data_IF_662936388047
#
_entry.id   IF_662936388047
#
_cell.length_a   1.000
_cell.length_b   1.000
_cell.length_c   1.000
_cell.angle_alpha   90.00
_cell.angle_beta   90.00
_cell.angle_gamma   90.00
#
_symmetry.space_group_name_H-M   'P 1'
#
loop_
_entity.id
_entity.type
_entity.pdbx_description
1 polymer ?
#
# COMPACT_ATOMS: atom_id res chain seq x y z
N UNK A 1 21.39 -2.87 61.18
CA UNK A 1 20.59 -1.84 60.71
C UNK A 1 20.84 -1.36 59.39
N UNK A 2 22.27 -1.48 58.84
CA UNK A 2 23.00 -1.15 58.12
C UNK A 2 22.81 -1.98 56.65
N UNK A 3 21.47 -3.21 56.51
CA UNK A 3 21.30 -4.15 55.42
C UNK A 3 19.67 -3.84 54.98
N UNK A 4 19.13 -3.31 56.11
CA UNK A 4 17.73 -2.80 55.77
C UNK A 4 17.58 -1.21 55.38
N UNK A 5 18.77 -0.29 55.40
CA UNK A 5 18.93 0.96 55.02
C UNK A 5 19.39 0.99 53.12
N UNK A 6 20.54 -0.13 53.05
CA UNK A 6 20.90 -0.96 52.04
C UNK A 6 19.75 -0.99 50.88
N UNK A 7 18.60 -2.09 51.34
CA UNK A 7 17.51 -2.31 50.62
C UNK A 7 16.63 -1.18 50.62
N UNK A 8 16.51 -0.63 51.36
CA UNK A 8 15.34 0.47 51.42
C UNK A 8 15.94 1.52 50.04
N UNK A 9 17.57 1.80 49.58
CA UNK A 9 18.05 2.76 49.01
C UNK A 9 18.12 1.96 47.20
N UNK A 10 18.25 0.78 47.28
CA UNK A 10 18.05 0.15 45.80
C UNK A 10 16.53 -0.09 45.48
N UNK A 11 15.53 -0.30 46.65
CA UNK A 11 14.30 -0.07 46.71
C UNK A 11 13.59 1.32 45.86
N UNK A 12 14.32 2.31 46.30
CA UNK A 12 13.72 4.09 46.39
C UNK A 12 14.70 3.91 44.50
N UNK A 13 15.61 3.67 44.46
CA UNK A 13 16.40 3.72 43.17
C UNK A 13 15.66 3.07 42.00
N UNK A 14 14.96 1.87 42.41
CA UNK A 14 14.23 1.33 41.34
C UNK A 14 12.60 1.85 41.05
N UNK A 15 12.59 2.97 41.89
CA UNK A 15 11.16 3.33 41.67
C UNK A 15 11.75 4.72 40.81
N UNK A 16 12.58 5.57 41.05
CA UNK A 16 13.06 6.23 40.30
C UNK A 16 13.15 5.72 39.05
N UNK A 17 14.04 4.71 38.46
CA UNK A 17 14.33 4.50 37.47
C UNK A 17 12.68 3.81 36.53
N UNK A 18 12.01 3.76 37.32
CA UNK A 18 10.71 3.11 36.68
C UNK A 18 10.12 4.52 36.41
N UNK A 19 9.91 5.43 37.39
CA UNK A 19 9.37 6.62 36.89
C UNK A 19 10.03 7.30 35.53
N UNK A 20 11.22 7.65 35.51
CA UNK A 20 12.31 8.18 34.58
C UNK A 20 11.67 7.20 33.00
N UNK A 21 11.38 6.28 33.28
CA UNK A 21 10.93 4.94 32.56
C UNK A 21 9.84 5.54 31.41
N UNK A 22 8.77 5.95 32.51
CA UNK A 22 7.73 6.31 32.07
C UNK A 22 7.82 7.96 31.40
N UNK A 23 8.55 8.60 32.11
CA UNK A 23 8.24 9.83 31.43
C UNK A 23 9.37 10.07 29.86
N UNK A 24 10.14 9.04 29.81
CA UNK A 24 10.79 9.02 28.65
C UNK A 24 9.83 8.36 27.20
N UNK A 25 9.11 7.57 27.70
CA UNK A 25 8.32 6.90 26.92
C UNK A 25 6.82 7.89 26.53
N UNK A 26 6.61 8.93 27.21
CA UNK A 26 5.16 9.83 27.13
C UNK A 26 6.30 10.82 26.47
N UNK A 27 7.37 11.45 26.52
CA UNK A 27 8.21 12.41 25.73
C UNK A 27 8.61 11.71 24.56
N UNK A 28 8.82 10.42 24.15
CA UNK A 28 8.76 9.71 22.86
C UNK A 28 7.68 9.48 21.63
N UNK A 29 6.04 9.40 22.92
CA UNK A 29 5.04 9.34 22.36
C UNK A 29 4.43 10.73 21.59
N UNK A 30 4.53 11.42 22.23
CA UNK A 30 4.43 12.87 22.07
C UNK A 30 5.32 13.85 20.65
N UNK A 31 6.97 13.37 20.64
CA UNK A 31 7.39 13.24 19.65
C UNK A 31 7.18 12.84 18.33
N UNK A 32 6.40 11.57 18.17
CA UNK A 32 5.58 10.82 17.48
C UNK A 32 4.99 11.18 16.74
N UNK A 33 3.63 12.18 17.65
CA UNK A 33 2.47 12.27 17.34
C UNK A 33 2.89 13.71 17.00
N UNK A 34 3.81 14.94 17.38
CA UNK A 34 3.77 15.89 16.56
C UNK A 34 4.52 15.67 15.46
N UNK A 35 5.41 14.86 15.13
CA UNK A 35 6.14 14.49 13.33
C UNK A 35 4.51 13.55 12.51
N UNK A 36 4.15 13.24 12.99
CA UNK A 36 2.86 12.67 12.35
C UNK A 36 1.91 13.68 11.68
N UNK A 37 1.72 14.26 13.10
CA UNK A 37 1.15 15.64 12.57
C UNK A 37 1.16 17.19 11.58
N UNK A 38 2.73 16.93 11.44
CA UNK A 38 3.38 17.57 10.55
C UNK A 38 2.56 17.18 8.99
N UNK A 39 1.99 16.14 8.72
CA UNK A 39 2.51 15.21 7.81
C UNK A 39 0.25 14.37 7.25
N UNK A 40 0.04 14.57 8.49
CA UNK A 40 -1.78 13.89 7.94
C UNK A 40 -2.99 15.45 8.43
N UNK A 41 -3.01 15.73 7.55
CA UNK A 41 -4.14 16.77 7.55
C UNK A 41 -5.04 16.16 7.60
N UNK A 42 -5.95 16.41 8.77
CA UNK A 42 -7.48 16.31 9.06
C UNK A 42 -8.50 17.45 8.33
N UNK A 43 -9.12 17.01 7.21
CA UNK A 43 -9.77 17.92 6.38
C UNK A 43 -11.75 17.63 7.12
N UNK A 44 -10.92 16.57 7.26
CA UNK A 44 -12.87 16.22 8.09
C UNK A 44 -13.23 16.90 9.35
N UNK A 45 -12.26 17.12 10.14
CA UNK A 45 -12.44 17.35 11.58
C UNK A 45 -12.88 16.64 12.47
N UNK A 46 -12.76 15.34 12.44
CA UNK A 46 -12.86 14.08 13.10
C UNK A 46 -11.70 13.93 14.19
N UNK A 47 -12.18 13.42 15.26
CA UNK A 47 -11.55 12.94 16.65
C UNK A 47 -10.48 12.10 15.64
N UNK A 48 -9.40 12.15 16.37
CA UNK A 48 -8.56 11.54 16.35
C UNK A 48 -7.53 10.93 17.73
N UNK A 49 -7.13 10.02 18.15
CA UNK A 49 -6.30 9.51 19.18
C UNK A 49 -5.26 9.51 18.32
N UNK A 50 -4.12 10.31 19.42
CA UNK A 50 -2.73 10.01 19.33
C UNK A 50 -1.87 8.90 18.77
N UNK A 51 -2.18 7.50 19.01
CA UNK A 51 -2.04 6.08 18.13
C UNK A 51 -2.54 6.69 16.82
N UNK A 52 -3.38 6.55 16.84
CA UNK A 52 -4.55 7.09 14.94
C UNK A 52 -3.20 7.67 14.24
N UNK A 53 -2.88 8.94 14.88
CA UNK A 53 -2.01 9.98 14.14
C UNK A 53 -0.50 8.78 13.78
N UNK A 54 -0.26 8.28 14.82
CA UNK A 54 0.80 7.74 14.69
C UNK A 54 0.59 6.85 13.77
N UNK A 55 0.09 6.26 13.49
CA UNK A 55 -0.16 5.07 12.44
C UNK A 55 -0.59 5.77 11.06
N UNK A 56 -1.36 7.05 11.14
CA UNK A 56 -1.21 7.33 9.76
C UNK A 56 0.34 8.17 9.35
N UNK A 57 1.05 8.72 10.37
CA UNK A 57 2.04 9.57 9.95
C UNK A 57 2.96 8.61 9.77
N UNK A 58 2.87 6.98 9.64
CA UNK A 58 3.48 5.81 9.02
C UNK A 58 3.64 5.66 7.23
N UNK A 59 2.53 6.30 6.82
CA UNK A 59 2.31 6.44 5.47
C UNK A 59 1.54 5.44 5.18
N UNK A 60 0.45 5.60 3.67
CA UNK A 60 -0.44 4.79 3.49
C UNK A 60 0.51 3.54 2.80
N UNK A 61 1.60 3.24 2.69
CA UNK A 61 2.16 1.78 1.71
C UNK A 61 2.66 1.59 2.89
N UNK A 62 2.82 2.15 4.30
CA UNK A 62 3.21 1.16 5.44
C UNK A 62 2.27 -0.14 5.52
N UNK A 63 3.22 -1.30 5.76
CA UNK A 63 2.98 -2.73 6.08
C UNK A 63 2.79 -3.01 7.34
N UNK A 64 1.70 -3.27 8.05
CA UNK A 64 1.53 -3.70 9.25
C UNK A 64 2.18 -5.29 9.70
N UNK A 65 3.04 -5.56 10.11
CA UNK A 65 3.28 -7.30 10.81
C UNK A 65 2.06 -7.75 11.15
N UNK A 66 1.84 -9.30 10.24
CA UNK A 66 0.60 -9.48 10.15
C UNK A 66 0.41 -10.67 11.31
N UNK A 67 -0.36 -10.85 12.09
CA UNK A 67 -0.44 -11.22 13.33
C UNK A 67 -0.48 -12.90 12.99
N UNK A 68 -0.83 -13.29 11.89
CA UNK A 68 -0.70 -15.09 11.30
C UNK A 68 0.00 -14.95 9.80
N UNK A 69 1.24 -15.13 10.40
CA UNK A 69 1.70 -15.48 9.17
C UNK A 69 1.89 -16.83 8.75
N UNK A 70 1.82 -17.38 7.71
CA UNK A 70 2.11 -18.81 7.45
C UNK A 70 3.75 -18.41 6.41
N UNK A 71 4.16 -17.71 7.09
CA UNK A 71 5.80 -17.54 6.61
C UNK A 71 6.47 -18.74 5.92
N UNK A 72 6.56 -19.63 6.34
CA UNK A 72 6.48 -21.45 5.85
C UNK A 72 6.17 -21.19 4.17
N UNK A 73 4.81 -21.17 4.21
CA UNK A 73 3.81 -21.43 3.13
C UNK A 73 4.75 -19.96 2.19
N UNK A 74 4.53 -18.76 2.28
CA UNK A 74 5.06 -17.74 1.47
C UNK A 74 6.11 -17.59 1.46
N UNK A 75 7.57 -18.03 2.22
CA UNK A 75 8.65 -18.48 1.63
C UNK A 75 9.00 -19.74 0.47
N UNK A 76 8.01 -20.93 0.77
CA UNK A 76 7.92 -21.69 -0.18
C UNK A 76 7.54 -21.40 -1.40
N UNK A 77 6.67 -20.37 -2.00
CA UNK A 77 6.36 -19.79 -2.89
C UNK A 77 7.30 -19.03 -3.65
N UNK A 78 7.74 -18.21 -2.74
CA UNK A 78 8.25 -17.17 -3.58
C UNK A 78 9.62 -18.15 -3.27
N UNK A 79 9.83 -19.08 -3.38
CA UNK A 79 11.37 -20.30 -3.29
C UNK A 79 11.01 -20.83 -4.92
N UNK A 80 9.42 -21.27 -4.68
CA UNK A 80 9.28 -21.57 -5.97
C UNK A 80 9.37 -20.73 -7.29
N UNK A 81 9.26 -19.39 -6.92
CA UNK A 81 9.32 -18.44 -8.46
C UNK A 81 10.73 -18.03 -8.64
N UNK A 82 11.54 -18.56 -7.32
CA UNK A 82 13.22 -18.08 -7.16
C UNK A 82 13.73 -19.26 -8.36
N UNK A 83 13.18 -20.24 -8.06
CA UNK A 83 13.38 -21.90 -8.40
C UNK A 83 13.04 -22.00 -9.96
N UNK A 84 12.15 -21.04 -10.36
CA UNK A 84 11.65 -21.24 -12.06
C UNK A 84 12.14 -19.97 -12.66
N UNK A 85 12.97 -19.13 -11.67
CA UNK A 85 13.34 -18.15 -12.40
C UNK A 85 14.86 -18.69 -12.69
N UNK A 86 15.48 -19.37 -11.95
CA UNK A 86 17.27 -20.03 -12.14
C UNK A 86 17.05 -21.07 -13.41
N UNK A 87 15.93 -21.94 -13.25
CA UNK A 87 15.60 -22.64 -14.42
C UNK A 87 15.47 -22.01 -15.82
N UNK A 88 14.85 -20.92 -16.11
CA UNK A 88 14.55 -20.07 -17.01
C UNK A 88 15.68 -19.68 -17.52
N UNK A 89 16.63 -19.19 -16.53
CA UNK A 89 17.74 -18.19 -17.00
C UNK A 89 18.56 -19.33 -17.11
N UNK A 90 18.45 -20.47 -16.76
CA UNK A 90 19.71 -21.96 -17.47
C UNK A 90 19.08 -22.40 -19.28
N UNK A 91 17.85 -22.21 -18.70
CA UNK A 91 17.35 -22.57 -20.06
C UNK A 91 17.60 -21.72 -21.31
N UNK A 92 17.46 -20.67 -21.16
CA UNK A 92 17.74 -20.07 -22.26
C UNK A 92 19.04 -19.33 -22.54
N UNK A 93 19.94 -19.81 -21.49
CA UNK A 93 21.30 -19.07 -21.14
C UNK A 93 22.12 -19.01 -22.52
N UNK A 94 22.11 -19.83 -23.73
CA UNK A 94 22.57 -20.22 -24.17
C UNK A 94 21.86 -19.27 -25.74
N UNK A 95 20.85 -18.18 -25.64
CA UNK A 95 20.13 -17.93 -26.26
C UNK A 95 20.39 -16.25 -26.93
N UNK A 96 20.65 -15.85 -27.88
CA UNK A 96 20.78 -14.69 -28.39
C UNK A 96 19.36 -13.64 -27.38
N UNK A 97 19.88 -12.18 -26.60
CA UNK A 97 19.56 -11.31 -26.51
C UNK A 97 18.43 -10.70 -27.18
N UNK A 98 17.35 -11.62 -28.13
CA UNK A 98 16.24 -10.51 -28.92
C UNK A 98 16.20 -9.80 -28.08
N UNK A 99 15.34 -8.51 -28.69
CA UNK A 99 15.02 -7.15 -28.15
C UNK A 99 13.48 -7.70 -27.61
N UNK A 100 13.40 -7.39 -26.41
CA UNK A 100 11.68 -7.62 -25.80
C UNK A 100 10.68 -6.81 -25.96
N UNK A 101 9.90 -7.51 -26.94
CA UNK A 101 8.61 -6.61 -27.53
C UNK A 101 7.83 -5.94 -26.79
N UNK A 102 7.47 -4.81 -26.78
CA UNK A 102 6.92 -4.04 -25.73
C UNK A 102 5.40 -4.59 -25.17
N UNK A 103 5.11 -5.20 -26.05
CA UNK A 103 3.12 -5.84 -25.60
C UNK A 103 3.62 -7.20 -25.18
N UNK A 104 3.37 -7.65 -24.02
CA UNK A 104 4.21 -8.97 -23.50
C UNK A 104 2.74 -9.96 -22.59
N UNK A 105 2.48 -10.80 -22.67
CA UNK A 105 1.76 -11.53 -21.58
C UNK A 105 2.87 -12.08 -21.23
N UNK A 106 2.33 -12.44 -19.19
CA UNK A 106 3.09 -13.02 -18.39
C UNK A 106 2.95 -14.60 -19.10
N UNK A 107 4.35 -14.91 -18.88
CA UNK A 107 4.44 -16.47 -19.10
C UNK A 107 4.43 -17.20 -17.64
N UNK A 108 3.94 -18.38 -18.14
CA UNK A 108 3.85 -19.47 -17.21
C UNK A 108 4.52 -20.58 -17.66
N UNK A 109 5.54 -20.42 -18.36
CA UNK A 109 6.58 -21.03 -18.84
C UNK A 109 7.30 -22.02 -17.50
N UNK A 110 7.11 -22.83 -17.27
CA UNK A 110 8.07 -24.41 -16.31
C UNK A 110 8.92 -24.72 -16.97
N UNK A 111 10.30 -24.44 -17.83
CA UNK A 111 11.11 -25.52 -18.06
C UNK A 111 11.10 -27.10 -17.54
N UNK A 112 11.50 -27.91 -18.24
CA UNK A 112 12.13 -28.98 -17.55
C UNK A 112 13.39 -28.72 -16.59
N UNK A 113 13.56 -29.60 -15.30
CA UNK A 113 14.74 -29.56 -14.63
C UNK A 113 15.83 -29.30 -15.33
N UNK A 114 17.00 -29.05 -15.34
CA UNK A 114 18.00 -28.04 -16.41
C UNK A 114 19.29 -29.39 -16.07
N UNK A 115 19.86 -28.65 -15.29
CA UNK A 115 21.41 -30.12 -14.73
C UNK A 115 21.26 -30.03 -13.18
N UNK A 116 22.14 -31.18 -13.65
CA UNK A 116 22.37 -31.87 -11.80
C UNK A 116 23.08 -31.02 -11.01
N UNK A 117 23.65 -29.72 -11.05
CA UNK A 117 24.13 -28.90 -9.98
C UNK A 117 23.21 -28.08 -10.01
N UNK A 118 22.28 -27.46 -11.10
CA UNK A 118 21.12 -26.11 -10.68
C UNK A 118 20.20 -27.15 -9.47
N UNK A 119 19.86 -27.95 -9.91
CA UNK A 119 18.53 -29.02 -9.46
C UNK A 119 19.49 -29.23 -7.78
N UNK A 120 20.18 -29.61 -7.52
CA UNK A 120 21.03 -30.16 -6.70
C UNK A 120 20.90 -28.81 -5.75
N UNK A 121 21.63 -27.70 -6.13
CA UNK A 121 21.57 -26.02 -5.42
C UNK A 121 20.15 -25.95 -4.96
N UNK A 122 19.11 -25.89 -5.99
CA UNK A 122 17.87 -25.66 -5.62
C UNK A 122 17.45 -26.53 -4.65
N UNK A 123 17.62 -28.15 -4.02
CA UNK A 123 17.43 -28.65 -3.71
C UNK A 123 17.76 -28.66 -2.46
N UNK A 124 19.01 -28.19 -2.19
CA UNK A 124 19.49 -27.60 -1.05
C UNK A 124 19.64 -26.50 -0.11
N UNK A 125 19.23 -25.49 -1.31
CA UNK A 125 18.55 -24.24 -0.94
C UNK A 125 16.94 -24.43 -0.40
N UNK A 126 16.40 -25.58 -0.84
CA UNK A 126 14.67 -25.52 -0.45
C UNK A 126 15.07 -26.58 1.03
N UNK A 127 15.46 -27.39 1.22
CA UNK A 127 15.70 -27.72 2.62
C UNK A 127 16.77 -26.81 3.60
N UNK A 128 17.06 -26.43 3.30
CA UNK A 128 17.88 -24.86 4.41
C UNK A 128 16.45 -24.37 4.51
N UNK A 129 16.28 -23.38 3.81
CA UNK A 129 14.84 -22.50 4.18
C UNK A 129 13.67 -23.25 4.53
N UNK A 130 13.29 -24.76 4.20
CA UNK A 130 12.22 -24.96 4.82
C UNK A 130 12.51 -25.13 6.83
N UNK A 131 13.64 -25.38 6.87
CA UNK A 131 14.14 -26.11 8.19
C UNK A 131 14.48 -24.88 8.83
N UNK A 132 14.85 -23.50 8.44
CA UNK A 132 14.94 -21.93 9.38
C UNK A 132 13.65 -21.58 10.14
N UNK A 133 14.32 -21.57 11.63
CA UNK A 133 13.04 -21.18 11.99
C UNK A 133 12.56 -19.85 12.37
N UNK A 134 11.51 -19.27 11.52
CA UNK A 134 10.78 -18.14 11.31
C UNK A 134 9.68 -17.91 12.36
N UNK A 135 10.30 -18.26 13.62
CA UNK A 135 9.08 -17.86 14.83
C UNK A 135 9.27 -16.43 15.16
N UNK A 136 10.56 -15.49 14.84
CA UNK A 136 10.71 -14.25 15.61
C UNK A 136 9.84 -13.73 14.74
N UNK A 137 9.14 -13.16 14.74
CA UNK A 137 8.50 -11.29 14.45
C UNK A 137 8.07 -10.83 15.53
N UNK A 138 9.12 -9.90 15.40
CA UNK A 138 8.68 -8.30 15.45
C UNK A 138 7.95 -7.52 15.30
N UNK A 139 6.90 -7.12 16.19
CA UNK A 139 5.57 -6.51 16.19
C UNK A 139 6.27 -4.87 16.02
N UNK A 140 5.59 -4.44 14.53
CA UNK A 140 5.96 -2.80 13.86
C UNK A 140 4.99 -2.15 14.49
N UNK A 141 4.23 -2.55 15.25
CA UNK A 141 2.66 -1.71 15.91
C UNK A 141 2.97 -2.50 17.12
N UNK A 142 2.31 -1.11 18.14
CA UNK A 142 2.38 -1.73 19.90
C UNK A 142 0.15 -2.11 19.81
N UNK A 143 -0.10 -2.76 20.94
CA UNK A 143 -1.39 -3.32 20.34
C UNK A 143 -2.39 -1.88 20.61
N UNK A 144 -2.04 -0.88 21.20
CA UNK A 144 -2.59 0.59 21.09
C UNK A 144 -2.45 1.19 19.70
N UNK A 145 -1.54 0.57 18.80
CA UNK A 145 -1.49 1.59 17.61
C UNK A 145 -2.06 0.54 16.22
N UNK A 146 -2.23 -1.25 16.93
CA UNK A 146 -3.18 -2.03 16.13
C UNK A 146 -4.67 -1.82 15.88
N UNK A 147 -4.82 -1.63 17.40
CA UNK A 147 -6.48 -1.02 17.66
C UNK A 147 -6.84 0.45 17.01
N UNK A 148 -6.19 1.54 17.31
CA UNK A 148 -6.05 2.68 16.14
C UNK A 148 -6.18 2.04 14.64
N UNK A 149 -5.19 1.76 14.11
CA UNK A 149 -5.55 0.74 12.67
C UNK A 149 -6.85 0.61 12.41
N UNK A 150 -7.45 -0.19 13.63
CA UNK A 150 -8.21 -1.23 12.94
C UNK A 150 -9.68 -0.12 13.06
N UNK A 151 -9.98 0.83 14.12
CA UNK A 151 -11.00 1.69 14.57
C UNK A 151 -10.92 3.05 13.05
N UNK A 152 -9.61 3.21 12.69
CA UNK A 152 -9.67 3.98 11.21
C UNK A 152 -10.33 2.78 9.97
N UNK A 153 -9.88 1.62 9.96
CA UNK A 153 -10.41 1.08 8.99
C UNK A 153 -11.34 0.83 8.70
N UNK A 154 -12.62 0.97 10.37
CA UNK A 154 -14.14 0.90 10.26
C UNK A 154 -14.77 2.03 10.27
N UNK A 155 -14.17 3.42 9.91
CA UNK A 155 -14.82 4.77 9.44
C UNK A 155 -14.92 4.35 8.04
N UNK A 156 -16.44 4.05 8.10
CA UNK A 156 -16.76 4.40 6.50
C UNK A 156 -17.28 5.64 5.90
N UNK A 157 -17.04 6.65 6.62
CA UNK A 157 -17.55 7.81 6.28
C UNK A 157 -16.40 8.80 6.17
N UNK A 158 -15.23 8.34 6.37
CA UNK A 158 -14.19 9.06 6.21
C UNK A 158 -12.98 8.35 5.07
N UNK A 159 -12.48 8.92 4.11
CA UNK A 159 -11.24 8.47 3.34
C UNK A 159 -10.15 9.06 3.96
N UNK A 160 -9.08 7.99 3.69
CA UNK A 160 -7.76 8.45 4.09
C UNK A 160 -7.25 8.51 2.37
N UNK A 161 -6.85 9.73 1.90
CA UNK A 161 -5.58 9.59 1.03
C UNK A 161 -4.63 10.09 0.91
N UNK A 162 -3.86 9.58 -0.34
CA UNK A 162 -2.80 11.10 -0.67
C UNK A 162 -2.88 12.22 -1.07
N UNK A 163 -2.05 13.28 -0.99
CA UNK A 163 -2.16 14.64 -0.98
C UNK A 163 -1.51 14.19 -2.63
N UNK A 164 -2.02 15.16 -3.32
CA UNK A 164 -1.16 15.54 -5.03
C UNK A 164 -0.21 16.14 -4.97
N UNK A 165 0.66 16.25 -4.12
CA UNK A 165 2.17 16.73 -3.55
C UNK A 165 2.37 16.56 -2.32
N UNK A 166 3.57 16.16 -2.27
CA UNK A 166 4.39 15.83 -0.93
C UNK A 166 4.39 14.37 -0.06
N UNK A 167 3.62 13.56 -0.64
CA UNK A 167 3.19 12.28 0.03
C UNK A 167 2.38 12.52 1.39
N UNK A 168 1.92 13.60 1.64
CA UNK A 168 0.93 13.57 2.75
C UNK A 168 -0.15 12.94 2.83
N UNK A 169 -0.69 12.63 3.68
CA UNK A 169 -2.17 12.13 4.34
C UNK A 169 -3.11 13.45 4.67
N UNK A 170 -4.53 13.05 3.93
CA UNK A 170 -5.37 13.70 3.94
C UNK A 170 -6.18 12.75 4.31
N UNK A 171 -7.27 13.43 4.92
CA UNK A 171 -8.72 12.93 5.75
C UNK A 171 -9.38 14.05 5.38
N UNK A 172 -10.56 13.53 4.73
CA UNK A 172 -11.68 13.78 4.11
C UNK A 172 -13.14 13.15 3.99
N UNK A 173 -14.25 13.97 4.46
CA UNK A 173 -15.51 13.21 4.56
C UNK A 173 -15.72 12.43 3.52
N UNK A 174 -16.31 11.36 3.31
CA UNK A 174 -16.59 10.81 2.29
C UNK A 174 -17.90 11.72 1.04
N UNK A 175 -18.62 12.00 1.66
CA UNK A 175 -19.43 12.74 1.56
C UNK A 175 -19.29 14.37 0.48
N UNK A 176 -17.98 14.89 0.91
CA UNK A 176 -17.08 15.92 0.37
C UNK A 176 -16.64 15.89 -0.80
N UNK A 177 -15.91 14.74 -0.80
CA UNK A 177 -15.06 13.69 -1.52
C UNK A 177 -16.49 13.65 -2.88
N UNK A 178 -17.03 12.78 -2.97
CA UNK A 178 -18.17 13.32 -3.60
C UNK A 178 -18.81 13.95 -4.03
N UNK A 179 -19.31 14.79 -3.64
CA UNK A 179 -19.31 16.20 -4.16
C UNK A 179 -18.52 16.52 -4.73
N UNK A 180 -16.75 16.86 -4.49
CA UNK A 180 -16.24 17.15 -5.21
C UNK A 180 -16.07 16.86 -6.66
N UNK A 181 -15.90 15.55 -6.88
CA UNK A 181 -15.99 14.89 -7.90
C UNK A 181 -17.10 14.75 -8.91
N UNK A 182 -18.20 14.85 -7.92
CA UNK A 182 -19.58 15.58 -8.98
C UNK A 182 -19.59 16.83 -9.87
N UNK A 183 -18.87 17.84 -8.80
CA UNK A 183 -18.36 19.17 -9.36
C UNK A 183 -17.54 19.34 -10.64
N UNK A 184 -16.50 18.41 -10.80
CA UNK A 184 -15.54 17.75 -11.59
C UNK A 184 -15.98 17.34 -12.80
N UNK A 185 -16.87 16.30 -12.32
CA UNK A 185 -17.17 15.91 -13.69
C UNK A 185 -18.74 16.41 -14.19
N UNK A 186 -19.30 17.53 -13.65
CA UNK A 186 -20.26 18.55 -14.43
C UNK A 186 -19.61 19.87 -14.67
N UNK A 187 -18.71 19.59 -15.78
CA UNK A 187 -18.34 20.30 -16.97
C UNK A 187 -18.55 19.78 -18.33
N UNK A 188 -17.90 20.84 -19.20
CA UNK A 188 -18.32 20.53 -20.73
C UNK A 188 -17.46 19.46 -21.61
N UNK A 189 -16.43 18.90 -20.74
CA UNK A 189 -15.70 17.56 -20.96
C UNK A 189 -15.63 16.81 -20.88
N UNK A 190 -17.22 16.01 -19.90
CA UNK A 190 -17.79 14.87 -19.65
C UNK A 190 -19.48 14.83 -20.13
N UNK A 191 -19.52 13.84 -20.39
CA UNK A 191 -21.66 13.46 -20.39
C UNK A 191 -21.80 12.55 -19.78
N UNK A 192 -22.90 12.26 -18.75
CA UNK A 192 -23.53 11.18 -18.06
C UNK A 192 -23.94 10.14 -19.12
N UNK A 193 -23.13 9.29 -19.08
CA UNK A 193 -24.30 7.74 -19.82
C UNK A 193 -25.26 6.73 -18.82
N UNK A 194 -25.99 6.86 -18.91
CA UNK A 194 -27.24 6.43 -18.04
C UNK A 194 -26.82 4.87 -18.02
N UNK A 195 -26.61 3.76 -19.09
CA UNK A 195 -26.40 2.04 -19.39
C UNK A 195 -25.44 2.25 -20.60
N UNK A 196 -24.23 2.05 -19.83
CA UNK A 196 -23.37 1.57 -20.35
C UNK A 196 -22.78 0.65 -20.78
N UNK A 197 -23.07 0.31 -22.69
CA UNK A 197 -22.88 -1.26 -22.67
C UNK A 197 -21.71 -1.70 -23.00
N UNK A 198 -21.03 -2.35 -21.68
CA UNK A 198 -19.76 -2.46 -21.94
C UNK A 198 -19.14 -3.84 -22.53
N UNK A 199 -20.40 -4.78 -23.42
CA UNK A 199 -20.16 -5.63 -24.08
C UNK A 199 -20.20 -5.25 -25.33
N UNK A 200 -20.94 -4.06 -25.83
CA UNK A 200 -20.62 -3.99 -27.04
C UNK A 200 -19.59 -3.11 -27.15
N UNK A 201 -18.96 -2.34 -26.29
CA UNK A 201 -17.73 -1.72 -26.28
C UNK A 201 -16.72 -2.67 -26.46
N UNK A 202 -16.53 -3.86 -25.75
CA UNK A 202 -15.51 -4.62 -25.92
C UNK A 202 -15.50 -5.16 -27.10
N UNK A 203 -16.70 -5.43 -27.66
CA UNK A 203 -17.01 -6.16 -29.43
C UNK A 203 -16.42 -5.08 -29.98
N UNK A 204 -16.58 -4.15 -30.00
CA UNK A 204 -16.01 -2.97 -31.11
C UNK A 204 -14.47 -2.92 -30.85
N UNK A 205 -14.06 -2.56 -29.82
CA UNK A 205 -12.70 -2.72 -29.50
C UNK A 205 -11.73 -3.77 -30.17
N UNK A 206 -12.39 -4.95 -30.38
CA UNK A 206 -11.86 -6.64 -30.83
C UNK A 206 -11.73 -6.42 -32.19
N UNK A 207 -12.86 -5.98 -32.68
CA UNK A 207 -13.17 -5.34 -33.54
C UNK A 207 -12.11 -4.76 -34.80
N UNK A 208 -11.69 -3.81 -34.09
CA UNK A 208 -11.09 -2.76 -34.85
C UNK A 208 -9.72 -3.12 -34.29
N UNK A 209 -9.28 -3.85 -33.60
CA UNK A 209 -7.91 -4.95 -32.94
C UNK A 209 -7.23 -5.45 -34.43
N UNK A 210 -8.63 -6.43 -34.33
CA UNK A 210 -8.49 -7.67 -35.61
C UNK A 210 -8.63 -6.74 -37.01
N UNK A 211 -9.09 -6.00 -37.49
CA UNK A 211 -8.54 -5.11 -38.58
C UNK A 211 -7.32 -4.38 -38.77
N UNK A 212 -6.86 -3.78 -37.38
CA UNK A 212 -5.51 -3.45 -37.03
C UNK A 212 -4.55 -4.86 -37.67
N UNK A 213 -4.71 -6.00 -36.84
CA UNK A 213 -3.72 -7.01 -37.56
C UNK A 213 -3.97 -7.14 -38.70
N UNK A 214 -5.21 -7.39 -39.52
CA UNK A 214 -5.62 -7.75 -40.84
C UNK A 214 -4.82 -6.46 -41.80
N UNK A 215 -4.65 -5.93 -41.59
CA UNK A 215 -4.02 -4.25 -42.03
C UNK A 215 -2.56 -4.61 -41.78
N UNK A 216 -2.04 -5.28 -41.31
CA UNK A 216 -0.86 -5.27 -40.61
C UNK A 216 0.09 -4.80 -40.15
N UNK A 217 -0.97 -3.70 -38.97
CA UNK A 217 -0.48 -2.52 -38.81
C UNK A 217 -0.05 -3.08 -37.30
N UNK A 218 -0.08 -4.00 -36.52
CA UNK A 218 0.38 -5.21 -35.46
C UNK A 218 0.71 -6.57 -35.27
N UNK A 219 1.45 -6.62 -34.83
CA UNK A 219 2.22 -8.17 -34.97
C UNK A 219 0.73 -9.07 -34.43
N UNK A 220 1.64 -10.11 -34.25
CA UNK A 220 0.22 -11.04 -33.41
C UNK A 220 0.87 -11.28 -32.09
N UNK A 221 1.73 -10.65 -31.87
CA UNK A 221 1.85 -10.63 -30.12
C UNK A 221 1.17 -9.57 -29.64
N UNK A 222 1.32 -8.38 -30.37
CA UNK A 222 0.45 -6.82 -30.44
C UNK A 222 -1.05 -7.46 -29.90
N UNK A 223 -1.01 -8.30 -31.28
CA UNK A 223 -2.97 -8.93 -31.30
C UNK A 223 -3.35 -9.41 -29.89
N UNK A 224 -2.40 -10.55 -29.39
CA UNK A 224 -2.76 -11.26 -28.19
C UNK A 224 -2.71 -10.67 -26.79
N UNK A 225 -1.81 -9.72 -26.75
CA UNK A 225 -1.69 -8.64 -25.81
C UNK A 225 -3.18 -7.99 -25.54
N UNK A 226 -2.95 -7.19 -26.77
CA UNK A 226 -4.32 -6.15 -26.85
C UNK A 226 -5.66 -6.91 -26.83
N UNK A 227 -5.77 -7.98 -27.54
CA UNK A 227 -7.10 -9.14 -26.52
C UNK A 227 -7.04 -9.40 -25.20
N UNK A 228 -5.83 -9.27 -24.71
CA UNK A 228 -5.85 -9.93 -23.68
C UNK A 228 -6.44 -11.13 -23.04
N UNK A 229 -6.12 -11.63 -21.42
CA UNK A 229 -6.01 -12.99 -20.88
C UNK A 229 -7.55 -12.64 -20.09
N UNK A 230 -8.86 -12.94 -21.42
CA UNK A 230 -10.19 -13.00 -20.78
C UNK A 230 -10.99 -13.46 -19.40
N UNK A 231 -10.33 -13.59 -18.49
CA UNK A 231 -10.56 -13.59 -17.51
C UNK A 231 -11.85 -13.28 -16.74
N UNK A 232 -11.79 -11.94 -16.58
CA UNK A 232 -12.14 -11.04 -15.76
C UNK A 232 -13.08 -10.25 -17.05
N UNK A 233 -14.44 -9.95 -16.94
CA UNK A 233 -15.03 -9.29 -17.99
C UNK A 233 -14.73 -7.68 -18.02
N UNK A 234 -15.50 -6.92 -19.13
CA UNK A 234 -15.33 -5.72 -19.22
C UNK A 234 -15.71 -4.95 -17.97
N UNK A 235 -14.88 -3.85 -17.65
CA UNK A 235 -15.00 -3.15 -16.41
C UNK A 235 -15.16 -1.42 -16.67
N UNK A 236 -15.49 -0.92 -16.07
CA UNK A 236 -15.65 0.58 -15.76
C UNK A 236 -14.01 0.74 -15.39
N UNK A 237 -13.64 2.23 -15.92
CA UNK A 237 -12.71 3.01 -14.79
C UNK A 237 -13.32 3.54 -13.78
N UNK A 238 -12.35 3.61 -13.24
CA UNK A 238 -12.50 4.57 -11.67
C UNK A 238 -11.90 6.05 -12.00
N UNK A 239 -12.51 7.08 -11.10
CA UNK A 239 -12.28 7.94 -10.84
C UNK A 239 -11.81 8.28 -9.69
N UNK A 240 -10.35 9.01 -9.30
CA UNK A 240 -9.64 8.91 -8.05
C UNK A 240 -9.44 10.43 -7.86
N UNK A 241 -9.56 10.72 -6.78
CA UNK A 241 -9.21 12.24 -6.90
C UNK A 241 -7.89 12.97 -5.82
N UNK A 242 -7.61 13.18 -5.80
CA UNK A 242 -6.35 13.43 -4.92
C UNK A 242 -5.80 15.10 -4.39
N UNK A 243 -5.80 15.56 -3.16
CA UNK A 243 -6.21 16.85 -2.62
C UNK A 243 -4.78 17.78 -3.43
N UNK A 244 -4.95 18.60 -3.89
CA UNK A 244 -4.13 19.65 -3.66
C UNK A 244 -3.99 20.51 -2.50
N UNK A 245 -3.55 20.10 -1.37
CA UNK A 245 -2.88 20.99 -0.30
C UNK A 245 -2.55 22.04 -0.89
N UNK A 246 -1.60 22.54 -1.51
CA UNK A 246 -0.77 23.56 -1.95
C UNK A 246 -1.84 24.75 -2.87
N UNK A 247 -3.17 24.34 -3.49
CA UNK A 247 -4.08 25.58 -3.62
C UNK A 247 -4.99 26.11 -2.14
N UNK A 248 -4.66 25.26 -0.88
CA UNK A 248 -5.15 25.62 0.10
C UNK A 248 -4.48 26.97 0.63
N UNK A 249 -5.49 27.66 1.36
CA UNK A 249 -5.07 29.01 1.79
C UNK A 249 -4.05 28.86 2.79
N UNK A 250 -3.25 29.70 3.40
CA UNK A 250 -2.22 29.07 4.28
C UNK A 250 -3.06 29.40 6.13
N UNK A 251 -3.77 30.20 5.90
CA UNK A 251 -4.92 30.00 7.05
C UNK A 251 -5.56 28.73 7.14
N UNK A 252 -6.24 28.18 6.24
CA UNK A 252 -6.79 27.27 6.32
C UNK A 252 -5.70 25.72 6.34
N UNK A 253 -4.58 25.83 6.12
CA UNK A 253 -3.37 24.49 6.61
C UNK A 253 -3.15 25.47 7.73
N UNK A 254 -2.91 26.20 8.15
CA UNK A 254 -2.69 26.73 9.62
C UNK A 254 -3.59 26.28 10.39
N UNK A 255 -5.06 26.61 10.34
CA UNK A 255 -5.94 26.12 11.08
C UNK A 255 -6.24 24.15 11.31
N UNK A 256 -6.05 23.63 9.65
CA UNK A 256 -6.14 22.40 10.04
C UNK A 256 -5.13 21.89 11.16
N UNK A 257 -3.92 22.15 10.92
CA UNK A 257 -2.93 21.92 12.18
C UNK A 257 -2.72 22.29 13.04
N UNK A 258 -3.33 23.70 13.51
CA UNK A 258 -4.08 24.04 15.03
C UNK A 258 -5.09 23.12 15.48
N UNK A 259 -5.99 22.50 14.74
CA UNK A 259 -7.19 21.68 15.00
C UNK A 259 -8.43 22.96 15.34
N UNK A 260 -8.54 24.13 14.89
CA UNK A 260 -9.27 25.13 14.80
C UNK A 260 -9.90 26.00 13.30
N UNK A 261 -10.39 25.51 12.94
CA UNK A 261 -11.03 26.04 11.45
C UNK A 261 -12.63 24.97 11.36
N UNK A 262 -13.78 25.96 11.09
CA UNK A 262 -14.42 25.41 10.93
C UNK A 262 -14.46 25.25 9.49
N UNK A 263 -15.80 24.40 8.80
CA UNK A 263 -15.46 23.55 7.31
C UNK A 263 -15.72 24.84 6.41
N UNK A 264 -16.64 25.66 6.67
CA UNK A 264 -16.68 26.51 5.59
C UNK A 264 -15.70 27.94 4.47
N UNK A 265 -14.73 27.13 4.92
CA UNK A 265 -13.58 28.08 4.01
C UNK A 265 -12.77 26.85 3.38
N UNK A 266 -13.21 25.84 3.08
CA UNK A 266 -12.58 25.31 1.86
C UNK A 266 -13.08 26.04 0.68
N UNK A 267 -11.82 26.26 -0.15
CA UNK A 267 -12.04 27.15 -1.92
C UNK A 267 -13.05 26.05 -2.23
N UNK A 268 -13.65 26.47 -3.61
CA UNK A 268 -14.29 25.77 -4.23
C UNK A 268 -13.33 24.93 -5.11
#
# INVERSE_FOLDING_TARGET
>A
MARRFKKKVKTVKQKIRKLDRVSRKKRQKKAQVYKAKQYVYNLANCQLTDDQYIVLGKGLKFIPMPKKCNIGRTVMADFNEFARKLRCRFHFGNTESRGMHPFRQKSFYEPTPACFELENYLDLTKFELSNLDLRNNYYNFTKEQQLGLRSLKNMQDIIFSKSDKGGAIVISKKTHYIKEGLRQLNSIHYTEIQEPNLLLIKNNIQTQISKMFDNGEIDGITLDFLRGSSKEGPRLGRLFLLPKLHKLSELVIQGIKKQTMRVNELPP
#
